data_IF_415587626446
#
_entry.id   IF_415587626446
#
_cell.length_a   1.000
_cell.length_b   1.000
_cell.length_c   1.000
_cell.angle_alpha   90.00
_cell.angle_beta   90.00
_cell.angle_gamma   90.00
#
_symmetry.space_group_name_H-M   'P 1'
#
loop_
_entity.id
_entity.type
_entity.pdbx_description
1 polymer ?
#
# COMPACT_ATOMS: atom_id res chain seq x y z
N UNK A 1 0.46 -29.77 5.17
CA UNK A 1 0.21 -29.37 3.66
C UNK A 1 0.72 -28.80 2.88
N UNK A 2 1.26 -29.09 1.60
CA UNK A 2 2.03 -28.43 0.67
C UNK A 2 0.87 -27.15 0.28
N UNK A 3 1.20 -26.09 -0.61
CA UNK A 3 0.42 -25.48 -1.53
C UNK A 3 -0.46 -25.81 -2.43
N UNK A 4 0.39 -27.02 -3.20
CA UNK A 4 -0.21 -27.65 -4.28
C UNK A 4 -1.64 -28.34 -3.81
N UNK A 5 -1.21 -28.88 -2.89
CA UNK A 5 -2.47 -29.99 -2.12
C UNK A 5 -3.78 -29.31 -1.63
N UNK A 6 -3.76 -27.58 -0.94
CA UNK A 6 -4.57 -26.90 -0.96
C UNK A 6 -5.33 -26.41 -1.59
N UNK A 7 -4.61 -26.15 -2.86
CA UNK A 7 -5.11 -25.60 -4.44
C UNK A 7 -5.77 -26.92 -4.98
N UNK A 8 -5.59 -27.78 -4.91
CA UNK A 8 -5.90 -29.05 -5.82
C UNK A 8 -7.06 -29.34 -4.93
N UNK A 9 -7.23 -29.11 -3.55
CA UNK A 9 -8.16 -29.29 -2.35
C UNK A 9 -9.61 -28.14 -2.83
N UNK A 10 -8.88 -27.08 -3.26
CA UNK A 10 -10.29 -25.90 -3.56
C UNK A 10 -9.67 -25.03 -2.81
N UNK A 11 -8.65 -24.75 -1.77
CA UNK A 11 -8.33 -23.68 -1.10
C UNK A 11 -8.20 -22.93 -1.47
N UNK A 12 -8.30 -21.70 -1.34
CA UNK A 12 -7.89 -20.28 -1.39
C UNK A 12 -6.70 -20.21 -0.86
N UNK A 13 -5.23 -19.96 -1.21
CA UNK A 13 -3.89 -19.64 -0.94
C UNK A 13 -4.42 -18.64 -0.01
N UNK A 14 -5.30 -17.52 -0.11
CA UNK A 14 -5.97 -16.29 -0.19
C UNK A 14 -4.41 -15.29 -0.85
N UNK A 15 -5.10 -14.06 -0.20
CA UNK A 15 -4.07 -13.17 -1.17
C UNK A 15 -2.95 -12.37 -0.44
N UNK A 16 -2.42 -12.58 -0.72
CA UNK A 16 -0.76 -12.47 -0.79
C UNK A 16 -0.46 -10.81 -0.70
N UNK A 17 0.33 -10.51 0.16
CA UNK A 17 0.37 -8.90 0.55
C UNK A 17 1.60 -8.31 1.06
N UNK A 18 1.90 -7.72 0.95
CA UNK A 18 3.46 -6.96 1.90
C UNK A 18 3.01 -5.85 2.75
N UNK A 19 2.96 -6.01 4.25
CA UNK A 19 2.92 -5.03 4.95
C UNK A 19 3.92 -4.43 5.58
N UNK A 20 4.10 -3.09 5.85
CA UNK A 20 4.86 -2.23 6.13
C UNK A 20 4.74 -1.82 7.92
N UNK A 21 3.72 -2.48 8.16
CA UNK A 21 3.48 -2.00 9.66
C UNK A 21 4.98 -2.26 11.16
N UNK A 22 4.65 -1.47 11.62
CA UNK A 22 5.70 -1.16 12.52
C UNK A 22 6.96 -1.57 11.75
N UNK A 23 7.41 -0.35 10.76
CA UNK A 23 8.91 -0.29 10.06
C UNK A 23 9.66 -1.57 9.83
N UNK A 24 8.73 -2.58 9.48
CA UNK A 24 9.40 -4.10 9.07
C UNK A 24 8.65 -4.39 7.81
N UNK A 25 9.04 -5.04 6.85
CA UNK A 25 8.64 -5.22 6.11
C UNK A 25 8.13 -7.06 6.40
N UNK A 26 6.66 -7.47 6.16
CA UNK A 26 5.45 -8.73 6.47
C UNK A 26 5.32 -9.33 5.77
N UNK A 27 5.35 -10.84 5.04
CA UNK A 27 4.97 -10.93 3.89
C UNK A 27 3.71 -12.09 4.73
N UNK A 28 2.40 -11.61 4.37
CA UNK A 28 1.28 -12.29 4.62
C UNK A 28 0.37 -12.35 3.69
N UNK A 29 0.37 -13.83 4.22
CA UNK A 29 -0.72 -14.70 2.70
C UNK A 29 -2.22 -15.51 3.43
N UNK A 30 -3.16 -14.78 3.33
CA UNK A 30 -4.76 -15.59 3.94
C UNK A 30 -4.61 -14.42 4.90
N UNK A 31 -4.18 -13.16 4.99
CA UNK A 31 -4.46 -12.26 6.51
C UNK A 31 -3.62 -13.43 7.75
N UNK A 32 -2.61 -14.20 7.50
CA UNK A 32 -2.09 -14.59 8.45
C UNK A 32 -0.01 -13.76 8.05
N UNK A 33 0.78 -13.60 8.93
CA UNK A 33 2.46 -13.47 8.74
C UNK A 33 2.98 -14.71 8.86
N UNK A 34 3.22 -14.80 7.07
CA UNK A 34 4.11 -15.70 7.10
C UNK A 34 5.91 -15.81 7.20
N UNK A 35 6.04 -14.48 7.14
CA UNK A 35 7.55 -14.15 7.22
C UNK A 35 7.77 -12.59 7.41
N UNK A 36 8.58 -12.16 8.22
CA UNK A 36 9.24 -10.74 8.65
C UNK A 36 10.05 -10.92 8.37
N UNK A 37 11.18 -9.87 7.61
CA UNK A 37 12.29 -9.11 7.19
C UNK A 37 12.63 -8.20 8.12
N UNK A 38 13.75 -8.99 9.13
CA UNK A 38 14.44 -7.50 9.71
C UNK A 38 15.37 -6.79 8.96
N UNK A 39 15.34 -7.12 7.67
CA UNK A 39 16.01 -5.92 6.51
C UNK A 39 15.42 -4.54 6.70
N UNK A 40 16.17 -3.30 6.32
CA UNK A 40 15.85 -2.77 6.37
C UNK A 40 15.33 -1.67 4.86
N UNK A 41 15.34 -3.04 3.90
CA UNK A 41 15.68 -2.82 2.26
C UNK A 41 14.69 -4.00 1.92
N UNK A 42 14.13 -3.90 0.79
CA UNK A 42 13.25 -5.15 0.23
C UNK A 42 13.62 -4.82 -1.13
N UNK A 43 14.19 -5.48 -1.99
CA UNK A 43 14.12 -5.75 -3.38
C UNK A 43 13.12 -6.32 -3.97
N UNK A 44 12.27 -5.95 -5.42
CA UNK A 44 11.05 -6.20 -5.80
C UNK A 44 11.25 -5.67 -6.88
N UNK A 45 10.26 -6.32 -7.89
CA UNK A 45 9.70 -5.62 -9.44
C UNK A 45 8.20 -5.46 -9.04
N UNK A 46 8.42 -3.61 -9.57
CA UNK A 46 7.29 -3.25 -9.82
C UNK A 46 6.02 -4.00 -11.22
N UNK A 47 5.15 -4.77 -11.02
CA UNK A 47 4.48 -5.49 -12.11
C UNK A 47 3.36 -4.47 -12.54
N UNK A 48 2.50 -4.05 -11.25
CA UNK A 48 1.79 -3.13 -11.92
C UNK A 48 1.14 -2.29 -10.99
N UNK A 49 0.71 -1.15 -11.16
CA UNK A 49 0.12 0.02 -10.28
C UNK A 49 -1.33 0.24 -10.89
N UNK A 50 -1.95 0.53 -9.57
CA UNK A 50 -3.29 1.11 -9.39
C UNK A 50 -3.18 2.08 -10.39
N UNK A 51 -4.04 3.00 -11.21
CA UNK A 51 -4.74 3.65 -12.51
C UNK A 51 -4.67 5.03 -11.53
N UNK A 52 -5.34 4.94 -10.75
CA UNK A 52 -6.05 5.74 -9.68
C UNK A 52 -5.68 5.43 -8.21
N UNK A 53 -5.05 6.65 -7.52
CA UNK A 53 -4.57 6.80 -5.81
C UNK A 53 -6.20 6.02 -5.34
N UNK A 54 -6.44 5.34 -4.39
CA UNK A 54 -7.50 5.49 -3.51
C UNK A 54 -7.59 6.36 -1.85
N UNK A 55 -8.88 5.89 -1.62
CA UNK A 55 -8.96 6.67 -0.37
C UNK A 55 -9.75 5.50 1.09
N UNK A 56 -8.83 5.42 1.82
CA UNK A 56 -9.88 5.39 2.99
C UNK A 56 -10.16 5.64 4.12
N UNK A 57 -11.03 5.37 4.86
CA UNK A 57 -11.24 6.26 6.33
C UNK A 57 -11.87 5.24 7.50
N UNK A 58 -11.65 5.47 8.48
CA UNK A 58 -11.70 4.35 10.02
C UNK A 58 -12.50 5.42 10.71
N UNK A 59 -13.67 5.28 11.04
CA UNK A 59 -14.30 5.95 11.98
C UNK A 59 -13.69 5.64 13.57
N UNK A 60 -12.99 4.43 13.78
CA UNK A 60 -12.51 3.93 15.28
C UNK A 60 -11.21 4.15 15.32
N UNK A 61 -10.75 4.48 16.68
CA UNK A 61 -9.33 4.75 16.73
C UNK A 61 -8.51 3.09 16.97
N UNK A 62 -7.60 2.95 15.92
CA UNK A 62 -6.51 1.64 15.91
C UNK A 62 -6.37 1.02 17.28
N UNK A 63 -7.06 -0.44 17.23
CA UNK A 63 -6.32 -1.38 18.49
C UNK A 63 -5.23 -2.01 17.73
N UNK A 64 -4.38 -1.63 18.48
CA UNK A 64 -2.70 -2.99 17.64
C UNK A 64 -3.96 -4.52 18.17
N UNK A 65 -3.43 -5.04 16.95
CA UNK A 65 -3.47 -6.62 16.26
C UNK A 65 -5.13 -6.57 15.99
N UNK A 66 -5.84 -5.95 15.93
CA UNK A 66 -7.43 -5.71 15.35
C UNK A 66 -7.03 -5.53 13.56
N UNK A 67 -7.50 -6.65 13.20
CA UNK A 67 -7.95 -6.04 11.62
C UNK A 67 -9.08 -5.28 11.63
N UNK A 68 -9.22 -4.01 11.25
CA UNK A 68 -10.54 -3.35 10.85
C UNK A 68 -10.59 -3.11 9.73
N UNK A 69 -11.78 -3.28 9.37
CA UNK A 69 -12.11 -3.05 7.77
C UNK A 69 -12.40 -1.45 7.69
N UNK A 70 -12.11 -0.43 6.52
CA UNK A 70 -12.58 1.23 6.11
C UNK A 70 -13.90 1.27 6.85
N UNK A 71 -14.38 1.97 7.33
CA UNK A 71 -15.18 2.49 7.40
C UNK A 71 -16.13 3.05 6.12
N UNK A 72 -15.35 3.80 5.25
CA UNK A 72 -15.90 4.44 4.18
C UNK A 72 -13.92 3.97 3.24
N UNK A 73 -14.41 4.10 1.98
CA UNK A 73 -12.98 4.22 1.46
C UNK A 73 -14.03 4.13 -0.72
N UNK A 74 -13.08 4.73 -1.34
CA UNK A 74 -13.11 4.80 -2.53
C UNK A 74 -11.71 4.30 -3.53
N UNK A 75 -11.93 3.68 -4.66
CA UNK A 75 -11.11 3.14 -5.64
C UNK A 75 -10.65 4.11 -6.78
N UNK A 76 -11.33 4.90 -6.65
CA UNK A 76 -11.15 6.14 -7.32
C UNK A 76 -10.31 7.80 -6.91
N UNK A 77 -10.70 7.77 -5.73
CA UNK A 77 -10.81 9.02 -5.09
C UNK A 77 -11.75 10.24 -5.59
N UNK A 78 -12.57 9.86 -6.14
CA UNK A 78 -13.96 10.93 -6.54
C UNK A 78 -14.98 10.67 -6.11
N UNK A 79 -15.66 8.92 -5.34
CA UNK A 79 -16.71 8.77 -4.76
C UNK A 79 -16.69 7.63 -3.88
N UNK A 80 -17.39 7.48 -3.01
CA UNK A 80 -17.68 5.93 -2.03
C UNK A 80 -17.78 5.24 -3.17
N UNK A 81 -16.95 4.31 -2.67
CA UNK A 81 -17.76 2.22 -3.39
C UNK A 81 -18.44 2.26 -3.52
N UNK A 82 -19.12 1.54 -4.20
CA UNK A 82 -20.55 0.80 -4.11
C UNK A 82 -20.83 0.50 -3.26
N UNK A 83 -19.64 -0.77 -2.79
CA UNK A 83 -19.86 -1.78 -1.59
C UNK A 83 -19.82 -1.12 -0.39
N UNK A 84 -19.92 0.28 -0.30
CA UNK A 84 -19.71 0.79 1.09
C UNK A 84 -21.21 0.95 1.50
N UNK A 85 -22.05 0.56 2.55
CA UNK A 85 -23.18 1.03 3.42
C UNK A 85 -23.19 2.66 2.98
N UNK A 86 -24.70 2.34 3.29
CA UNK A 86 -24.96 3.78 2.50
C UNK A 86 -24.72 4.63 4.47
N UNK A 87 -25.01 3.87 5.39
CA UNK A 87 -24.76 4.83 6.60
C UNK A 87 -23.40 4.75 7.28
N UNK A 88 -22.16 4.28 6.22
CA UNK A 88 -21.08 4.55 6.33
C UNK A 88 -20.50 5.82 5.36
N UNK A 89 -21.10 5.71 4.13
CA UNK A 89 -20.63 6.83 3.19
C UNK A 89 -20.51 8.51 4.05
N UNK A 90 -19.47 8.75 4.11
CA UNK A 90 -19.37 10.32 4.93
C UNK A 90 -19.64 11.40 3.99
N UNK A 91 -20.00 11.50 2.70
CA UNK A 91 -20.20 12.07 1.84
C UNK A 91 -20.42 11.40 0.67
N UNK A 92 -21.22 12.31 -0.22
CA UNK A 92 -21.28 12.02 -1.72
C UNK A 92 -20.40 12.09 -2.72
N UNK A 93 -19.58 12.94 -2.50
CA UNK A 93 -18.39 12.56 -3.12
C UNK A 93 -16.94 13.13 -2.13
N UNK A 94 -16.18 12.55 -2.44
CA UNK A 94 -14.46 12.49 -1.85
C UNK A 94 -13.86 14.02 -1.71
N UNK A 95 -13.94 15.15 -2.98
CA UNK A 95 -13.56 15.68 -2.78
C UNK A 95 -13.91 17.13 -1.83
N UNK A 96 -15.55 17.03 -1.45
CA UNK A 96 -16.22 17.75 -0.64
C UNK A 96 -16.54 16.82 0.96
N UNK A 97 -15.78 15.72 1.24
CA UNK A 97 -16.02 14.76 2.26
C UNK A 97 -15.70 15.69 3.30
N UNK A 98 -16.15 16.31 5.01
CA UNK A 98 -15.86 16.19 5.85
C UNK A 98 -14.28 15.69 6.39
N UNK A 99 -14.18 14.43 5.96
CA UNK A 99 -12.75 13.83 6.59
C UNK A 99 -11.89 13.92 5.18
N UNK A 100 -12.15 14.74 4.28
CA UNK A 100 -10.97 15.10 3.75
C UNK A 100 -10.33 16.49 3.58
N UNK A 101 -10.81 16.94 4.78
CA UNK A 101 -10.56 18.62 5.17
C UNK A 101 -9.30 18.30 6.28
N UNK A 102 -8.03 19.31 5.37
CA UNK A 102 -6.84 19.06 6.66
C UNK A 102 -7.61 19.33 7.73
N UNK A 103 -7.00 18.96 9.41
CA UNK A 103 -7.09 18.97 9.86
C UNK A 103 -8.33 18.28 10.86
N UNK A 104 -8.65 17.06 10.04
CA UNK A 104 -10.11 15.80 10.16
C UNK A 104 -9.43 14.87 10.62
N UNK A 105 -8.03 14.73 10.77
CA UNK A 105 -7.26 13.43 11.59
C UNK A 105 -6.50 14.33 12.44
N UNK A 106 -5.36 13.20 12.94
CA UNK A 106 -4.55 13.90 14.01
C UNK A 106 -3.55 14.97 13.64
N UNK A 107 -3.38 16.04 14.07
CA UNK A 107 -2.73 17.09 14.01
C UNK A 107 -3.06 17.59 12.67
N UNK A 108 -2.35 18.40 11.70
CA UNK A 108 -2.92 18.76 10.48
C UNK A 108 -3.32 17.71 9.45
N UNK A 109 -3.06 16.47 9.89
CA UNK A 109 -3.71 15.51 8.89
C UNK A 109 -5.06 15.52 8.67
N UNK A 110 -5.22 14.71 7.40
CA UNK A 110 -7.05 14.47 6.94
C UNK A 110 -7.33 12.95 7.44
N UNK A 111 -8.27 12.87 7.73
CA UNK A 111 -8.74 11.07 8.34
C UNK A 111 -9.48 10.78 7.44
N UNK A 112 -9.24 10.58 6.16
CA UNK A 112 -9.53 9.87 5.05
C UNK A 112 -8.04 9.85 4.16
N UNK A 113 -7.50 9.20 4.35
CA UNK A 113 -6.08 9.01 3.76
C UNK A 113 -6.00 8.62 2.21
N UNK A 114 -5.40 9.27 1.07
CA UNK A 114 -4.40 8.23 -0.01
C UNK A 114 -3.95 7.21 0.48
N UNK A 115 -4.25 6.15 -0.82
CA UNK A 115 -3.39 5.12 -0.33
C UNK A 115 -2.87 4.42 -1.86
N UNK A 116 -2.19 4.39 -2.26
CA UNK A 116 -1.13 3.61 -3.88
C UNK A 116 -1.24 2.35 -3.85
N UNK A 117 -1.68 1.42 -4.35
CA UNK A 117 -1.92 0.00 -4.68
C UNK A 117 -0.69 -0.34 -5.71
N UNK A 118 -0.17 -1.07 -5.28
CA UNK A 118 0.57 -1.67 -6.12
C UNK A 118 0.83 -3.53 -6.49
N UNK A 119 0.77 -3.81 -7.46
CA UNK A 119 1.53 -5.18 -7.47
C UNK A 119 3.32 -5.48 -7.62
N UNK A 120 3.42 -6.38 -6.53
CA UNK A 120 5.09 -6.56 -6.52
C UNK A 120 5.51 -8.10 -6.66
N UNK A 121 6.47 -8.46 -7.44
CA UNK A 121 7.27 -9.35 -6.94
C UNK A 121 7.99 -9.73 -6.89
N UNK A 122 8.62 -10.65 -5.53
CA UNK A 122 10.13 -10.13 -4.78
C UNK A 122 11.23 -11.09 -5.64
N UNK A 123 12.17 -10.05 -5.59
CA UNK A 123 13.50 -10.23 -6.59
C UNK A 123 14.07 -11.90 -5.82
N UNK A 124 14.45 -12.09 -6.80
CA UNK A 124 14.81 -13.82 -6.56
C UNK A 124 13.52 -14.98 -6.43
N UNK A 125 12.02 -13.85 -7.00
CA UNK A 125 10.85 -15.19 -6.51
C UNK A 125 10.31 -15.26 -7.78
N UNK A 126 11.04 -14.27 -8.73
CA UNK A 126 10.31 -14.13 -10.46
C UNK A 126 9.74 -15.45 -10.81
N UNK A 127 10.16 -15.99 -10.87
CA UNK A 127 10.04 -17.38 -11.62
C UNK A 127 8.81 -18.15 -10.72
N UNK A 128 8.26 -17.83 -9.74
CA UNK A 128 7.47 -18.21 -8.94
C UNK A 128 6.39 -18.30 -9.22
N UNK A 129 5.65 -16.92 -9.94
CA UNK A 129 5.19 -16.46 -10.20
C UNK A 129 3.75 -16.32 -8.70
N UNK A 130 4.29 -15.64 -7.69
CA UNK A 130 3.98 -15.11 -6.83
C UNK A 130 4.04 -13.38 -6.69
N UNK A 131 2.60 -13.08 -6.53
CA UNK A 131 2.47 -11.22 -6.81
C UNK A 131 2.01 -11.57 -5.58
N UNK A 132 2.58 -10.53 -4.75
CA UNK A 132 2.26 -9.27 -3.59
C UNK A 132 1.29 -8.13 -4.29
N UNK A 133 0.50 -8.18 -3.24
CA UNK A 133 -0.43 -6.60 -2.91
C UNK A 133 0.57 -5.79 -1.99
N UNK A 134 0.98 -4.52 -2.46
CA UNK A 134 1.92 -3.49 -1.93
C UNK A 134 0.90 -2.07 -1.36
N UNK A 135 0.46 -1.53 -0.65
CA UNK A 135 -0.63 -0.42 -0.38
C UNK A 135 0.76 0.41 0.89
N UNK A 136 0.76 1.71 -0.18
CA UNK A 136 1.37 2.36 0.30
C UNK A 136 0.91 4.33 0.47
N UNK A 137 1.52 4.32 1.83
CA UNK A 137 0.62 5.47 2.83
C UNK A 137 1.17 6.79 1.50
N UNK A 138 0.31 7.88 2.10
CA UNK A 138 0.97 9.26 1.01
C UNK A 138 2.20 9.74 1.23
N UNK A 139 2.38 9.57 2.36
CA UNK A 139 4.05 9.74 2.76
C UNK A 139 5.20 9.49 1.85
N UNK A 140 4.62 7.83 1.47
CA UNK A 140 5.47 7.24 0.16
C UNK A 140 5.21 7.47 -0.99
N UNK A 141 4.49 8.23 -1.34
CA UNK A 141 4.29 8.61 -2.93
C UNK A 141 4.39 9.66 -3.46
N UNK A 142 3.86 10.84 -2.07
CA UNK A 142 4.12 12.07 -2.89
C UNK A 142 5.49 12.67 -2.22
N UNK A 143 5.82 13.95 -2.89
CA UNK A 143 6.86 14.94 -2.49
C UNK A 143 7.61 14.99 -3.56
N UNK A 144 8.48 16.10 -3.36
CA UNK A 144 9.65 16.01 -4.06
C UNK A 144 10.97 15.05 -3.97
N UNK A 145 11.25 14.69 -2.60
CA UNK A 145 12.27 13.83 -2.13
C UNK A 145 14.28 14.38 -1.90
N UNK A 146 14.58 13.77 -1.55
CA UNK A 146 15.75 14.52 -1.97
C UNK A 146 16.79 13.14 -2.46
N UNK A 147 17.86 13.28 -3.24
CA UNK A 147 18.76 12.35 -3.83
C UNK A 147 18.93 11.40 -2.91
N UNK A 148 18.43 10.10 -3.67
CA UNK A 148 19.00 8.92 -3.11
C UNK A 148 17.52 8.62 -2.16
N UNK A 149 16.45 9.03 -2.13
CA UNK A 149 15.47 9.04 -1.26
C UNK A 149 14.22 9.43 -1.93
N UNK A 150 13.37 8.54 -2.51
CA UNK A 150 12.54 9.32 -3.49
C UNK A 150 11.37 8.75 -3.42
N UNK A 151 10.19 9.86 -3.01
CA UNK A 151 8.93 9.04 -2.51
C UNK A 151 8.57 8.32 -4.45
N UNK A 152 7.95 7.22 -4.21
CA UNK A 152 7.32 7.11 -5.35
C UNK A 152 7.44 7.60 -6.82
N UNK A 153 6.50 8.43 -6.63
CA UNK A 153 5.90 9.40 -7.61
C UNK A 153 7.05 10.34 -8.64
N UNK A 154 8.19 10.68 -7.60
CA UNK A 154 9.63 10.90 -8.20
C UNK A 154 10.56 9.86 -8.45
N UNK A 155 10.67 9.17 -8.62
CA UNK A 155 11.40 7.74 -8.20
C UNK A 155 10.83 7.74 -10.07
N UNK A 156 9.49 7.39 -9.97
CA UNK A 156 8.92 7.01 -11.64
C UNK A 156 9.03 8.67 -12.15
N UNK A 157 9.03 9.72 -11.73
CA UNK A 157 9.35 10.65 -12.70
C UNK A 157 10.86 10.43 -13.17
N UNK A 158 11.72 9.85 -11.89
CA UNK A 158 13.16 9.85 -12.51
C UNK A 158 13.38 8.86 -13.53
N UNK A 159 12.77 7.96 -13.64
CA UNK A 159 12.70 6.22 -14.84
C UNK A 159 12.19 6.73 -15.98
N UNK A 160 11.13 7.69 -16.02
CA UNK A 160 10.71 8.23 -16.75
C UNK A 160 11.18 9.23 -17.70
N UNK A 161 11.91 9.82 -17.25
CA UNK A 161 13.43 10.71 -17.67
C UNK A 161 14.36 10.06 -18.22
N UNK A 162 14.44 8.99 -17.93
CA UNK A 162 16.08 8.19 -18.36
C UNK A 162 14.91 7.08 -19.19
N UNK A 163 13.73 6.87 -19.50
CA UNK A 163 13.51 6.29 -20.76
C UNK A 163 13.40 4.52 -19.82
N UNK A 164 13.43 4.39 -19.39
CA UNK A 164 13.28 3.23 -18.02
C UNK A 164 12.25 2.59 -17.66
N UNK A 165 11.28 1.25 -17.83
CA UNK A 165 10.02 0.96 -17.51
C UNK A 165 10.18 0.53 -16.17
N UNK A 166 9.59 0.81 -14.84
CA UNK A 166 9.87 0.54 -13.92
C UNK A 166 9.49 -0.88 -13.57
N UNK A 167 8.63 -1.56 -14.86
CA UNK A 167 7.97 -3.37 -15.03
C UNK A 167 9.21 -3.45 -15.28
N UNK A 168 10.60 -3.17 -15.48
CA UNK A 168 11.90 -4.12 -16.37
C UNK A 168 12.89 -3.93 -15.54
N UNK A 169 12.80 -3.18 -13.91
CA UNK A 169 13.62 -3.44 -13.41
C UNK A 169 13.75 -3.57 -11.86
N UNK A 170 14.69 -4.09 -11.28
CA UNK A 170 14.86 -4.51 -9.73
C UNK A 170 14.38 -3.03 -8.84
N UNK A 171 13.47 -2.66 -8.14
CA UNK A 171 13.34 -1.13 -7.32
C UNK A 171 14.20 -2.19 -6.03
N UNK A 172 14.85 -1.62 -5.37
CA UNK A 172 14.88 -1.35 -4.06
C UNK A 172 14.16 -0.13 -3.24
N UNK A 173 13.31 -0.97 -1.81
CA UNK A 173 12.31 0.26 -1.30
C UNK A 173 12.78 -0.19 0.12
N UNK A 174 13.44 1.26 0.56
CA UNK A 174 13.68 1.12 2.27
C UNK A 174 13.02 2.00 2.97
N UNK A 175 12.87 1.57 4.05
CA UNK A 175 12.68 2.45 5.38
C UNK A 175 13.06 3.87 5.49
N UNK A 176 12.86 4.90 5.26
CA UNK A 176 13.35 5.97 5.90
C UNK A 176 13.22 6.31 7.47
N UNK A 177 14.52 5.85 7.96
CA UNK A 177 14.56 5.85 9.12
C UNK A 177 14.27 7.71 10.02
N UNK A 178 14.09 8.52 8.82
CA UNK A 178 13.71 9.99 9.66
C UNK A 178 12.62 10.19 10.03
N UNK A 179 11.95 9.32 9.55
CA UNK A 179 10.04 9.32 9.84
C UNK A 179 9.90 8.69 10.51
N UNK A 180 8.62 9.34 11.93
CA UNK A 180 8.25 9.37 12.54
C UNK A 180 7.01 7.80 12.32
N UNK A 181 6.95 7.49 11.24
CA UNK A 181 5.91 6.77 10.61
C UNK A 181 6.70 5.82 9.48
N UNK A 182 6.28 4.61 9.54
CA UNK A 182 6.49 3.63 8.24
C UNK A 182 6.54 4.22 6.53
N UNK A 183 7.55 5.13 6.19
CA UNK A 183 7.66 5.89 4.78
C UNK A 183 8.75 4.92 3.97
N UNK A 184 8.44 4.78 3.09
CA UNK A 184 9.15 4.07 2.34
C UNK A 184 10.09 4.89 1.46
N UNK A 185 10.89 4.98 1.12
CA UNK A 185 11.45 5.44 -0.37
C UNK A 185 12.63 4.50 -1.38
N UNK A 186 12.48 5.38 -2.29
CA UNK A 186 12.74 4.23 -3.84
C UNK A 186 14.42 4.92 -4.45
#
# INVERSE_FOLDING_TARGET
LDDVTSVLAGESLGARRISIKGGVFREMIGGKEYRVSEERSMNVVIVKAASKVSRVFYSGNYSEGETVSPTCWSSDSQRPDEKVKEENKQSATCLNCPQNIKGSGQGDSRACRYQQRLAVVLDGEVDREEVYQLVLPPTSVFGDGEKGKLPLQAYARYLKNHNTPITGIVTEMRFDTASPTPKLVF
#
